data_IF_996803767336
#
_entry.id   IF_996803767336
#
_cell.length_a   1.000
_cell.length_b   1.000
_cell.length_c   1.000
_cell.angle_alpha   90.00
_cell.angle_beta   90.00
_cell.angle_gamma   90.00
#
_symmetry.space_group_name_H-M   'P 1'
#
loop_
_entity.id
_entity.type
_entity.pdbx_description
1 polymer ?
#
# COMPACT_ATOMS: atom_id res chain seq x y z
N UNK A 1 11.27 -2.33 3.37
CA UNK A 1 10.43 -2.02 4.45
C UNK A 1 9.76 -3.48 5.37
N UNK A 2 10.39 -4.88 5.41
CA UNK A 2 9.47 -5.58 5.16
C UNK A 2 8.35 -5.97 4.84
N UNK A 3 7.60 -4.91 3.72
CA UNK A 3 6.21 -5.18 3.33
C UNK A 3 6.76 -6.93 2.50
N UNK A 4 5.72 -7.46 2.15
CA UNK A 4 5.92 -8.80 1.71
C UNK A 4 4.15 -8.65 0.28
N UNK A 5 4.68 -9.39 -0.59
CA UNK A 5 2.94 -9.12 -1.54
C UNK A 5 4.06 -8.51 -2.90
N UNK A 6 3.13 -8.56 -3.67
CA UNK A 6 1.92 -8.08 -3.92
C UNK A 6 0.95 -9.25 -3.92
N UNK A 7 0.20 -9.41 -2.99
CA UNK A 7 -1.12 -10.46 -2.73
C UNK A 7 -1.65 -10.57 -3.76
N UNK A 8 -2.57 -11.61 -4.44
CA UNK A 8 -3.45 -11.34 -5.92
C UNK A 8 -4.99 -10.93 -4.71
N UNK A 9 -5.35 -10.41 -4.79
CA UNK A 9 -7.18 -9.76 -4.11
C UNK A 9 -7.95 -9.53 -5.26
N UNK A 10 -8.09 -10.34 -5.96
CA UNK A 10 -9.00 -10.12 -7.29
C UNK A 10 -8.46 -8.71 -8.32
N UNK A 11 -9.83 -7.82 -8.19
CA UNK A 11 -9.05 -6.28 -8.87
C UNK A 11 -7.93 -5.58 -7.88
N UNK A 12 -7.83 -5.73 -7.07
CA UNK A 12 -6.90 -5.06 -6.10
C UNK A 12 -6.09 -5.53 -5.38
N UNK A 13 -4.73 -5.78 -5.68
CA UNK A 13 -3.41 -6.67 -4.93
C UNK A 13 -3.77 -6.05 -3.51
N UNK A 14 -3.01 -6.27 -2.65
CA UNK A 14 -2.39 -5.93 -1.78
C UNK A 14 -0.80 -6.23 -0.89
N UNK A 15 -0.22 -5.13 -0.20
CA UNK A 15 1.12 -5.92 0.09
C UNK A 15 0.63 -5.17 2.09
N UNK A 16 1.55 -6.57 2.93
CA UNK A 16 1.56 -6.67 4.03
C UNK A 16 2.45 -6.18 4.67
N UNK A 17 2.54 -5.79 5.76
CA UNK A 17 3.69 -5.98 6.81
C UNK A 17 3.67 -7.14 7.76
N UNK A 18 4.53 -7.84 7.58
CA UNK A 18 4.43 -9.22 8.19
C UNK A 18 4.25 -8.69 10.11
N UNK A 19 5.24 -7.81 10.63
CA UNK A 19 5.68 -7.26 11.44
C UNK A 19 4.40 -5.99 12.16
N UNK A 20 4.38 -5.19 12.04
CA UNK A 20 2.46 -4.36 12.53
C UNK A 20 1.55 -4.90 11.55
N UNK A 21 1.50 -5.69 10.81
CA UNK A 21 -0.11 -6.44 10.01
C UNK A 21 -0.43 -5.37 9.05
N UNK A 22 0.36 -4.24 9.27
CA UNK A 22 -0.38 -3.29 8.13
C UNK A 22 -0.88 -4.11 6.26
N UNK A 23 -1.88 -3.54 6.30
CA UNK A 23 -2.56 -4.29 4.57
C UNK A 23 -2.40 -2.72 4.04
N UNK A 24 -1.69 -2.85 2.71
CA UNK A 24 -1.89 -1.36 2.24
C UNK A 24 -2.13 -2.13 1.03
N UNK A 25 -3.91 -1.89 0.44
CA UNK A 25 -4.36 -2.04 -0.76
C UNK A 25 -3.53 -1.56 -2.13
N UNK A 26 -2.91 -2.09 -3.23
CA UNK A 26 -2.43 -1.54 -4.10
C UNK A 26 -3.39 -1.75 -5.70
N UNK A 27 -4.29 -0.78 -5.91
CA UNK A 27 -5.00 -0.56 -7.02
C UNK A 27 -4.30 -1.08 -8.47
N UNK A 28 -5.15 -2.08 -8.70
CA UNK A 28 -4.33 -2.47 -10.11
C UNK A 28 -4.50 -1.81 -11.32
N UNK A 29 -3.72 -1.15 -11.95
CA UNK A 29 -3.98 -0.72 -13.36
C UNK A 29 -4.53 0.52 -13.59
N UNK A 30 -4.76 1.83 -12.46
CA UNK A 30 -5.31 2.74 -13.11
C UNK A 30 -4.29 3.92 -11.69
N UNK A 31 -4.31 5.23 -12.42
CA UNK A 31 -4.16 6.21 -11.70
C UNK A 31 -5.00 6.14 -10.64
N UNK A 32 -4.44 6.17 -9.72
CA UNK A 32 -5.67 6.75 -8.30
C UNK A 32 -5.02 8.34 -7.59
N UNK A 33 -6.34 8.69 -7.68
CA UNK A 33 -6.16 9.92 -7.09
C UNK A 33 -5.51 10.05 -5.71
N UNK A 34 -4.56 11.15 -5.61
CA UNK A 34 -3.44 11.56 -4.82
C UNK A 34 -4.12 11.51 -3.68
N UNK A 35 -5.38 12.06 -2.81
CA UNK A 35 -6.18 11.94 -1.79
C UNK A 35 -6.41 10.41 -1.21
N UNK A 36 -6.42 9.63 -1.96
CA UNK A 36 -6.78 8.04 -2.22
C UNK A 36 -5.50 7.50 -1.44
N UNK A 37 -4.34 7.72 -2.57
CA UNK A 37 -3.21 7.93 -1.92
C UNK A 37 -2.78 7.90 -0.15
N UNK A 38 -3.19 9.30 -0.64
CA UNK A 38 -2.05 9.73 0.82
C UNK A 38 -3.29 8.99 1.93
N UNK A 39 -4.15 8.58 1.77
CA UNK A 39 -5.43 7.96 2.92
C UNK A 39 -4.70 6.52 3.38
N UNK A 40 -4.43 6.69 2.25
CA UNK A 40 -3.56 4.87 2.34
C UNK A 40 -2.28 4.73 2.91
N UNK A 41 -1.81 5.71 2.61
CA UNK A 41 -0.43 5.98 3.42
C UNK A 41 -0.29 6.25 4.87
N UNK A 42 -1.38 7.43 5.01
CA UNK A 42 -1.53 7.83 6.20
C UNK A 42 -2.22 6.28 7.20
N UNK A 43 -2.74 5.57 6.37
CA UNK A 43 -3.47 4.35 7.44
C UNK A 43 -2.60 3.43 7.64
N UNK A 44 -1.55 3.38 6.65
CA UNK A 44 -0.22 2.78 6.67
C UNK A 44 0.67 2.86 7.74
N UNK A 45 0.33 4.20 8.24
CA UNK A 45 1.36 4.52 9.29
C UNK A 45 3.25 4.92 8.38
N UNK A 46 2.91 5.07 7.62
CA UNK A 46 4.13 5.38 6.73
C UNK A 46 4.19 7.15 6.15
N UNK A 47 5.40 7.57 5.82
CA UNK A 47 5.28 8.57 4.67
C UNK A 47 5.28 8.38 3.62
N UNK A 48 5.21 8.86 2.66
CA UNK A 48 4.73 9.21 1.52
C UNK A 48 6.36 9.12 0.76
N UNK A 49 7.30 9.29 1.32
CA UNK A 49 8.60 9.23 0.64
C UNK A 49 9.29 7.64 0.65
N UNK A 50 8.66 6.92 2.15
CA UNK A 50 8.86 5.90 2.28
C UNK A 50 8.08 4.97 1.31
N UNK A 51 6.58 5.48 0.88
CA UNK A 51 6.09 4.64 0.18
C UNK A 51 6.49 4.68 -1.61
N UNK A 52 7.30 5.85 -2.22
CA UNK A 52 7.88 6.09 -2.95
C UNK A 52 9.44 5.42 -3.11
N UNK A 53 9.87 4.92 -1.97
CA UNK A 53 11.25 3.93 -1.53
C UNK A 53 10.62 2.49 -1.75
N UNK A 54 9.46 2.16 -1.98
CA UNK A 54 9.03 0.52 -1.87
C UNK A 54 9.37 0.30 -3.85
#
# INVERSE_FOLDING_TARGET
>A
MGFEGPFGGGRHGYIRHPETRVKISVPGGRDIPIKTMSAIIREAGMSVEEWLAL
#
